data_IF_957959910498
#
_entry.id   IF_957959910498
#
_cell.length_a   1.000
_cell.length_b   1.000
_cell.length_c   1.000
_cell.angle_alpha   90.00
_cell.angle_beta   90.00
_cell.angle_gamma   90.00
#
_symmetry.space_group_name_H-M   'P 1'
#
loop_
_entity.id
_entity.type
_entity.pdbx_description
1 polymer ?
#
# COMPACT_ATOMS: atom_id res chain seq x y z
N UNK A 1 14.24 -18.33 12.40
CA UNK A 1 13.49 -17.59 11.36
C UNK A 1 12.10 -17.70 11.96
N UNK A 2 11.45 -16.86 12.38
CA UNK A 2 9.71 -17.80 12.47
C UNK A 2 8.92 -17.52 11.44
N UNK A 3 8.02 -18.22 11.32
CA UNK A 3 7.33 -18.23 9.73
C UNK A 3 6.34 -17.14 10.42
N UNK A 4 6.57 -15.79 9.87
CA UNK A 4 5.30 -14.63 11.12
C UNK A 4 4.32 -14.60 9.41
N UNK A 5 4.31 -14.73 8.45
CA UNK A 5 3.09 -14.53 7.69
C UNK A 5 1.90 -15.56 8.08
N UNK A 6 3.09 -16.98 8.03
CA UNK A 6 1.90 -18.48 8.56
C UNK A 6 1.13 -18.30 9.69
N UNK A 7 1.93 -17.93 10.99
CA UNK A 7 0.97 -17.32 12.14
C UNK A 7 0.06 -15.72 11.70
N UNK A 8 0.53 -15.01 10.92
CA UNK A 8 -0.68 -14.23 10.87
C UNK A 8 -2.28 -14.98 10.01
N UNK A 9 -2.13 -15.69 8.74
CA UNK A 9 -3.13 -16.63 8.58
C UNK A 9 -3.71 -17.21 9.50
N UNK A 10 -2.98 -18.20 10.24
CA UNK A 10 -3.35 -18.63 11.30
C UNK A 10 -4.45 -17.97 12.39
N UNK A 11 -3.78 -17.11 12.57
CA UNK A 11 -4.46 -15.90 13.24
C UNK A 11 -6.02 -15.33 13.03
N UNK A 12 -5.76 -14.86 11.46
CA UNK A 12 -7.00 -14.59 11.11
C UNK A 12 -8.53 -15.58 11.06
N UNK A 13 -7.78 -16.64 10.48
CA UNK A 13 -8.38 -18.05 9.86
C UNK A 13 -9.26 -18.58 11.72
N UNK A 14 -8.65 -18.34 12.57
CA UNK A 14 -9.18 -18.84 13.86
C UNK A 14 -10.50 -17.78 14.32
N UNK A 15 -10.39 -16.14 13.27
CA UNK A 15 -11.51 -15.25 13.51
C UNK A 15 -12.69 -15.76 12.49
N UNK A 16 -11.97 -16.53 11.90
CA UNK A 16 -13.22 -17.07 10.72
C UNK A 16 -13.06 -16.33 9.25
N UNK A 17 -11.89 -15.46 9.12
CA UNK A 17 -11.56 -14.92 7.69
C UNK A 17 -11.13 -16.18 7.03
N UNK A 18 -11.22 -16.51 5.62
CA UNK A 18 -10.61 -17.05 4.75
C UNK A 18 -9.31 -16.59 4.17
N UNK A 19 -8.57 -17.01 4.05
CA UNK A 19 -7.42 -16.79 3.35
C UNK A 19 -7.55 -17.02 2.18
N UNK A 20 -7.07 -15.67 1.23
CA UNK A 20 -7.51 -15.92 -0.38
C UNK A 20 -5.99 -16.32 -1.25
N UNK A 21 -4.79 -16.13 -0.43
CA UNK A 21 -4.06 -15.89 -1.45
C UNK A 21 -2.96 -14.81 -0.84
N UNK A 22 -2.13 -14.17 -1.45
CA UNK A 22 -1.12 -13.29 -1.49
C UNK A 22 -0.48 -12.46 -2.54
N UNK A 23 0.43 -11.66 -2.39
CA UNK A 23 0.98 -11.25 -3.75
C UNK A 23 2.15 -10.44 -3.03
N UNK A 24 3.40 -10.93 -3.81
CA UNK A 24 4.83 -10.35 -3.12
C UNK A 24 5.26 -8.96 -4.06
N UNK A 25 5.69 -8.13 -3.33
CA UNK A 25 6.23 -6.62 -3.74
C UNK A 25 7.81 -7.01 -3.70
N UNK A 26 8.14 -6.78 -5.41
CA UNK A 26 9.45 -7.58 -5.47
C UNK A 26 10.09 -6.13 -5.22
N UNK A 27 11.80 -6.30 -4.38
CA UNK A 27 12.41 -5.42 -3.65
C UNK A 27 14.07 -5.56 -4.36
N UNK A 28 14.71 -4.62 -4.66
CA UNK A 28 16.13 -4.71 -5.21
C UNK A 28 17.34 -5.15 -3.73
N UNK A 29 17.61 -6.47 -4.06
CA UNK A 29 18.80 -7.07 -2.58
C UNK A 29 19.60 -6.13 -2.55
N UNK A 30 19.85 -5.46 -3.30
CA UNK A 30 20.99 -4.37 -2.87
C UNK A 30 20.67 -2.82 -1.91
N UNK A 31 19.29 -2.54 -2.86
CA UNK A 31 19.02 -1.60 -1.91
C UNK A 31 18.63 -1.96 0.13
N UNK A 32 18.42 -3.45 -0.29
CA UNK A 32 18.13 -3.60 1.27
C UNK A 32 19.13 -4.28 1.89
N UNK A 33 20.21 -4.55 1.40
CA UNK A 33 21.62 -5.28 1.96
C UNK A 33 21.82 -3.24 2.75
N UNK A 34 21.75 -2.44 2.09
CA UNK A 34 22.84 -1.77 2.53
C UNK A 34 21.12 -0.73 3.74
N UNK A 35 19.71 -1.15 3.60
CA UNK A 35 19.12 -0.58 4.63
C UNK A 35 19.05 -1.25 5.79
N UNK A 36 19.07 -2.91 5.41
CA UNK A 36 19.33 -3.68 7.04
C UNK A 36 20.11 -4.28 7.30
N UNK A 37 21.30 -3.68 6.90
CA UNK A 37 22.47 -4.12 7.29
C UNK A 37 22.80 -5.42 7.25
N UNK A 38 22.59 -6.31 6.19
CA UNK A 38 22.46 -7.44 6.07
C UNK A 38 23.63 -8.05 5.08
N UNK A 39 24.46 -8.68 6.09
CA UNK A 39 25.60 -9.31 5.81
C UNK A 39 25.54 -10.16 4.96
N UNK A 40 24.14 -11.36 4.81
CA UNK A 40 23.81 -11.99 3.40
C UNK A 40 23.81 -11.60 2.54
N UNK A 41 23.25 -10.98 1.86
CA UNK A 41 22.89 -9.82 0.76
C UNK A 41 24.17 -8.79 0.03
N UNK A 42 25.30 -9.31 0.68
CA UNK A 42 26.55 -8.52 0.14
C UNK A 42 27.39 -9.60 -0.88
N UNK A 43 27.76 -8.75 -1.93
CA UNK A 43 28.55 -9.27 -2.57
C UNK A 43 30.12 -10.07 -1.78
N UNK A 44 30.30 -9.65 -1.11
CA UNK A 44 31.73 -9.80 -0.58
C UNK A 44 31.41 -11.18 0.69
N UNK A 45 29.90 -11.55 0.67
CA UNK A 45 29.19 -12.88 1.38
C UNK A 45 29.45 -13.61 0.36
N UNK A 46 28.53 -13.19 -0.98
CA UNK A 46 28.70 -14.20 -1.50
C UNK A 46 29.73 -14.63 -2.37
N UNK A 47 30.95 -13.94 -2.98
CA UNK A 47 32.45 -14.35 -3.21
C UNK A 47 32.98 -14.63 -1.97
N UNK A 48 33.12 -15.06 -0.64
CA UNK A 48 33.42 -15.96 0.08
C UNK A 48 32.78 -17.41 0.57
N UNK A 49 31.73 -17.20 0.47
CA UNK A 49 30.74 -18.37 0.67
C UNK A 49 29.42 -17.82 0.47
N UNK A 50 29.30 -18.75 -0.57
CA UNK A 50 27.76 -18.35 -1.25
C UNK A 50 26.68 -19.20 -0.48
N UNK A 51 27.18 -20.49 0.15
CA UNK A 51 26.04 -21.09 1.40
C UNK A 51 25.76 -20.10 2.16
N UNK A 52 26.46 -18.88 2.80
CA UNK A 52 26.08 -17.86 3.71
C UNK A 52 24.78 -16.76 2.93
N UNK A 53 24.60 -16.95 1.77
CA UNK A 53 23.98 -15.94 1.41
C UNK A 53 22.50 -16.12 1.14
N UNK A 54 21.35 -15.56 0.93
CA UNK A 54 19.93 -15.76 0.76
C UNK A 54 19.02 -14.47 0.51
N UNK A 55 17.94 -14.72 0.04
CA UNK A 55 17.55 -14.15 -1.09
C UNK A 55 17.09 -12.83 0.12
N UNK A 56 16.69 -11.95 -0.55
CA UNK A 56 15.71 -10.81 0.22
C UNK A 56 14.74 -11.43 0.63
N UNK A 57 14.60 -10.47 1.72
CA UNK A 57 13.14 -10.59 2.49
C UNK A 57 12.36 -10.09 1.78
N UNK A 58 11.19 -10.08 1.24
CA UNK A 58 10.36 -9.35 0.11
C UNK A 58 8.72 -9.13 1.03
N UNK A 59 8.11 -8.16 0.41
CA UNK A 59 7.08 -7.77 1.26
C UNK A 59 5.83 -8.42 0.79
N UNK A 60 4.86 -9.07 2.05
CA UNK A 60 4.14 -9.75 1.20
C UNK A 60 2.67 -9.39 1.73
N UNK A 61 1.78 -9.08 0.76
CA UNK A 61 0.58 -8.72 0.94
C UNK A 61 -0.60 -9.74 0.99
N UNK A 62 -1.07 -10.02 1.76
CA UNK A 62 -1.96 -11.11 2.44
C UNK A 62 -3.44 -10.01 2.36
N UNK A 63 -3.91 -11.55 1.50
CA UNK A 63 -5.22 -11.66 1.08
C UNK A 63 -6.11 -12.12 2.27
N UNK A 64 -7.49 -11.96 2.79
CA UNK A 64 -8.32 -12.56 3.57
C UNK A 64 -9.84 -11.85 3.29
N UNK A 65 -10.69 -12.65 2.87
CA UNK A 65 -11.93 -12.38 2.90
C UNK A 65 -12.97 -12.50 3.79
N UNK A 66 -14.16 -11.86 4.17
CA UNK A 66 -15.00 -12.54 5.12
C UNK A 66 -16.02 -13.86 4.47
N UNK A 67 -16.67 -14.54 5.21
CA UNK A 67 -17.35 -15.54 4.49
C UNK A 67 -18.73 -14.55 3.83
N UNK A 68 -19.53 -15.02 2.78
CA UNK A 68 -20.22 -14.48 2.09
C UNK A 68 -20.09 -13.67 0.67
N UNK A 69 -21.03 -13.17 0.07
CA UNK A 69 -21.28 -12.38 -1.16
C UNK A 69 -21.14 -11.26 -0.83
N UNK A 70 -20.13 -10.33 -2.12
CA UNK A 70 -20.61 -8.82 -1.79
C UNK A 70 -22.00 -8.31 -1.90
N UNK A 71 -22.03 -7.43 -1.19
CA UNK A 71 -23.72 -6.93 -2.09
C UNK A 71 -23.63 -6.35 -2.99
N UNK A 72 -22.76 -5.77 -3.43
CA UNK A 72 -21.95 -4.79 -4.34
C UNK A 72 -21.14 -5.51 -5.18
N UNK A 73 -21.17 -5.97 -6.64
CA UNK A 73 -19.59 -6.22 -6.87
C UNK A 73 -18.55 -5.46 -7.15
N UNK A 74 -17.43 -5.35 -6.66
CA UNK A 74 -15.94 -4.62 -7.21
C UNK A 74 -15.82 -5.38 -8.52
N UNK A 75 -16.24 -4.36 -9.63
CA UNK A 75 -15.82 -4.38 -10.94
C UNK A 75 -14.59 -2.96 -11.57
N UNK A 76 -13.37 -3.16 -11.43
CA UNK A 76 -12.82 -2.25 -11.60
C UNK A 76 -11.98 -2.05 -13.16
N UNK A 77 -12.68 -2.95 -13.60
CA UNK A 77 -12.26 -3.29 -15.23
C UNK A 77 -13.89 -2.13 -16.04
N UNK A 78 -15.03 -2.54 -15.19
CA UNK A 78 -16.19 -1.83 -15.93
C UNK A 78 -16.05 -0.04 -15.36
N UNK A 79 -15.72 -0.14 -14.29
CA UNK A 79 -14.94 1.13 -14.28
C UNK A 79 -13.85 1.92 -14.56
N UNK A 80 -13.11 0.94 -15.16
CA UNK A 80 -11.81 1.61 -16.12
C UNK A 80 -11.16 2.03 -15.31
N UNK A 81 -11.03 1.54 -14.46
CA UNK A 81 -9.53 1.82 -13.05
C UNK A 81 -8.41 0.36 -13.13
N UNK A 82 -8.98 -0.56 -14.00
CA UNK A 82 -7.74 -1.74 -14.55
C UNK A 82 -8.83 -1.84 -15.46
N UNK A 83 -7.36 -2.14 -16.81
CA UNK A 83 -7.79 -2.63 -17.88
C UNK A 83 -7.25 -4.71 -17.72
N UNK A 84 -7.42 -5.66 -18.44
CA UNK A 84 -7.35 -6.76 -18.76
C UNK A 84 -5.67 -6.96 -18.55
N UNK A 85 -4.93 -6.33 -19.11
CA UNK A 85 -3.53 -6.25 -19.31
C UNK A 85 -2.87 -6.58 -17.43
N UNK A 86 -3.50 -5.01 -16.84
CA UNK A 86 -3.33 -4.79 -15.68
C UNK A 86 -3.41 -5.57 -15.02
N UNK A 87 -4.52 -6.65 -14.82
CA UNK A 87 -5.08 -7.00 -14.40
C UNK A 87 -4.53 -8.82 -14.09
N UNK A 88 -3.77 -9.22 -15.22
CA UNK A 88 -3.22 -10.12 -15.77
C UNK A 88 -1.64 -9.95 -15.06
N UNK A 89 -1.31 -8.60 -14.86
CA UNK A 89 0.06 -8.36 -14.13
C UNK A 89 -0.16 -8.27 -12.58
N UNK A 90 -1.36 -7.78 -12.03
CA UNK A 90 -1.55 -8.03 -10.52
C UNK A 90 -1.90 -9.68 -10.23
N UNK A 91 -2.62 -9.99 -10.96
CA UNK A 91 -3.09 -11.55 -11.03
C UNK A 91 -2.05 -12.43 -10.68
N UNK A 92 -1.13 -12.30 -11.31
CA UNK A 92 0.40 -13.29 -11.61
C UNK A 92 1.05 -12.97 -9.93
N UNK A 93 0.89 -12.32 -8.96
CA UNK A 93 1.14 -12.00 -7.48
C UNK A 93 2.56 -11.27 -7.09
N UNK A 94 3.39 -11.03 -8.27
CA UNK A 94 4.47 -10.81 -8.11
C UNK A 94 4.51 -9.20 -8.85
N UNK A 95 4.79 -8.35 -7.91
CA UNK A 95 4.67 -7.08 -8.34
C UNK A 95 6.07 -6.20 -8.29
N UNK A 96 6.61 -6.05 -9.30
CA UNK A 96 8.01 -5.42 -9.57
C UNK A 96 8.29 -3.92 -10.09
N UNK A 97 6.65 -3.46 -10.45
CA UNK A 97 6.44 -2.08 -10.67
C UNK A 97 6.52 -1.11 -9.27
N UNK A 98 6.38 -1.51 -8.44
CA UNK A 98 6.32 -0.76 -6.88
C UNK A 98 7.48 0.16 -6.71
N UNK A 99 7.52 1.45 -7.00
CA UNK A 99 8.34 2.23 -6.67
C UNK A 99 9.06 2.35 -5.12
N UNK A 100 9.88 1.79 -4.70
CA UNK A 100 10.18 1.61 -3.28
C UNK A 100 10.03 3.46 -2.56
N UNK A 101 10.36 4.36 -3.50
CA UNK A 101 10.44 5.57 -3.18
C UNK A 101 9.12 6.65 -3.09
N UNK A 102 8.43 5.74 -3.71
CA UNK A 102 7.07 6.42 -3.25
C UNK A 102 5.72 6.76 -2.17
N UNK A 103 6.32 6.98 -0.97
CA UNK A 103 5.93 7.06 0.16
C UNK A 103 5.22 8.45 0.49
N UNK A 104 4.12 8.55 1.31
CA UNK A 104 4.48 10.08 2.05
C UNK A 104 5.43 10.37 3.32
N UNK A 105 5.68 11.44 3.05
CA UNK A 105 7.06 12.22 4.21
C UNK A 105 6.52 11.67 5.47
N UNK A 106 7.26 10.78 5.84
CA UNK A 106 7.49 10.78 7.42
C UNK A 106 8.33 11.40 8.33
N UNK A 107 9.00 12.35 7.94
CA UNK A 107 10.51 13.03 8.42
C UNK A 107 9.41 14.34 9.46
N UNK A 108 8.61 14.94 9.13
CA UNK A 108 7.55 15.53 9.99
C UNK A 108 6.99 15.05 10.77
N UNK A 109 7.03 13.26 11.20
CA UNK A 109 6.49 12.83 12.27
C UNK A 109 7.52 12.19 13.27
N UNK A 110 8.40 12.48 13.12
CA UNK A 110 9.62 12.08 13.83
C UNK A 110 9.53 12.75 15.16
N UNK A 111 9.39 12.59 16.31
CA UNK A 111 10.10 12.99 17.51
C UNK A 111 11.56 12.93 17.97
N UNK A 112 12.22 14.03 18.50
CA UNK A 112 13.75 13.76 18.40
C UNK A 112 14.19 12.66 19.51
N UNK A 113 13.08 11.95 20.23
CA UNK A 113 13.72 10.88 20.86
C UNK A 113 13.01 9.08 20.07
N UNK A 114 12.21 9.54 19.58
CA UNK A 114 12.01 8.22 19.11
C UNK A 114 11.73 7.75 17.97
N UNK A 115 12.13 6.74 17.83
CA UNK A 115 12.11 5.46 16.32
C UNK A 115 12.46 5.96 15.08
N UNK A 116 13.77 5.35 14.55
CA UNK A 116 14.34 5.52 13.22
C UNK A 116 13.39 4.41 12.79
N UNK A 117 11.95 4.47 12.88
CA UNK A 117 11.30 3.07 12.12
C UNK A 117 10.18 3.70 11.71
N UNK A 118 9.72 5.07 11.54
CA UNK A 118 8.75 5.19 10.18
C UNK A 118 9.07 4.76 9.32
N UNK A 119 8.34 3.78 8.24
CA UNK A 119 8.36 3.26 6.98
C UNK A 119 7.20 3.36 6.96
N UNK A 120 6.63 4.06 5.93
CA UNK A 120 5.57 3.95 5.47
C UNK A 120 5.09 3.29 4.35
N UNK A 121 4.21 2.72 4.22
CA UNK A 121 4.16 1.83 2.85
C UNK A 121 4.13 2.56 1.34
N UNK A 122 4.59 1.67 0.62
CA UNK A 122 4.53 2.08 -0.66
C UNK A 122 3.18 2.33 -1.20
N UNK A 123 2.83 3.67 -1.67
CA UNK A 123 1.82 4.62 -2.36
C UNK A 123 0.63 3.56 -3.48
N UNK A 124 1.81 2.78 -4.52
CA UNK A 124 1.86 2.13 -5.36
C UNK A 124 1.04 0.70 -5.04
N UNK A 125 1.57 0.08 -3.20
CA UNK A 125 1.38 -1.28 -3.42
C UNK A 125 -0.42 -0.73 -2.75
N UNK A 126 -0.78 -0.20 -1.93
CA UNK A 126 -1.80 0.49 -1.62
C UNK A 126 -2.58 0.59 -3.00
N UNK A 127 -2.55 1.19 -3.58
CA UNK A 127 -3.67 1.71 -4.72
C UNK A 127 -3.46 0.69 -5.63
N UNK A 128 -3.00 -0.30 -5.64
CA UNK A 128 -3.30 -1.71 -6.44
C UNK A 128 -4.24 -2.39 -5.39
N UNK A 129 -3.92 -2.56 -4.20
CA UNK A 129 -5.16 -2.91 -3.64
C UNK A 129 -6.49 -2.34 -2.91
N UNK A 130 -6.01 -1.14 -3.08
CA UNK A 130 -7.81 -0.03 -2.98
C UNK A 130 -8.49 0.00 -4.42
N UNK A 131 -7.68 -0.49 -5.61
CA UNK A 131 -8.68 -0.80 -7.30
C UNK A 131 -8.94 -1.75 -7.23
N UNK A 132 -8.20 -2.99 -6.84
CA UNK A 132 -8.53 -4.30 -7.17
C UNK A 132 -10.00 -5.18 -5.98
N UNK A 133 -10.17 -4.35 -4.56
CA UNK A 133 -11.06 -4.47 -3.61
C UNK A 133 -12.10 -3.78 -3.43
N UNK A 134 -12.09 -2.90 -4.00
CA UNK A 134 -12.73 -1.37 -4.04
C UNK A 134 -13.48 -1.09 -4.97
N UNK A 135 -14.86 -0.06 -5.08
CA UNK A 135 -15.29 0.39 -5.98
C UNK A 135 -15.69 2.17 -5.50
N UNK A 136 -15.26 2.83 -6.53
CA UNK A 136 -15.26 4.51 -5.93
C UNK A 136 -16.61 4.43 -5.13
N UNK A 137 -16.10 5.66 -4.22
CA UNK A 137 -17.14 5.96 -3.32
C UNK A 137 -17.21 4.78 -2.08
N UNK A 138 -16.59 3.68 -2.25
CA UNK A 138 -17.09 2.33 -0.95
C UNK A 138 -15.83 3.52 0.39
N UNK A 139 -15.81 2.81 1.44
CA UNK A 139 -14.42 2.79 2.61
C UNK A 139 -13.90 2.16 2.75
N UNK A 140 -12.80 2.58 2.71
CA UNK A 140 -11.58 1.63 3.47
C UNK A 140 -11.16 2.08 4.47
N UNK A 141 -11.20 0.97 5.27
CA UNK A 141 -10.71 1.20 6.70
C UNK A 141 -9.31 0.66 7.24
N UNK A 142 -8.64 1.47 7.64
CA UNK A 142 -7.28 1.13 8.61
C UNK A 142 -7.42 1.63 9.72
N UNK A 143 -7.14 0.33 10.66
CA UNK A 143 -6.65 -0.04 12.34
C UNK A 143 -5.36 0.42 12.84
N UNK A 144 -4.26 0.91 11.98
CA UNK A 144 -3.02 1.22 11.82
C UNK A 144 -2.64 2.47 10.77
N UNK A 145 -3.23 3.74 11.15
CA UNK A 145 -3.08 4.38 10.15
C UNK A 145 -1.97 5.11 9.94
N UNK A 146 -0.81 5.39 11.13
CA UNK A 146 0.00 5.95 11.11
C UNK A 146 0.08 7.23 10.37
N UNK A 147 0.84 7.59 9.53
CA UNK A 147 0.97 9.37 8.48
C UNK A 147 -0.12 8.64 8.13
N UNK A 148 -1.07 7.81 7.38
CA UNK A 148 -2.07 7.68 6.51
C UNK A 148 -1.86 7.27 5.48
N UNK A 149 -1.01 6.94 5.07
CA UNK A 149 -1.27 7.15 3.46
C UNK A 149 -2.19 5.38 3.03
N UNK A 150 -2.81 4.86 3.74
CA UNK A 150 -4.07 3.98 2.94
C UNK A 150 -4.97 4.79 3.06
N UNK A 151 -5.64 6.32 3.97
CA UNK A 151 -6.27 6.47 3.91
C UNK A 151 -5.84 8.00 2.87
N UNK A 152 -4.88 8.11 2.28
CA UNK A 152 -4.27 9.13 1.41
C UNK A 152 -4.91 8.63 0.26
N UNK A 153 -3.88 7.45 0.24
CA UNK A 153 -4.43 6.60 -1.79
C UNK A 153 -6.26 6.63 -1.72
N UNK A 154 -6.54 6.08 -0.80
CA UNK A 154 -8.28 5.52 -1.04
C UNK A 154 -9.11 6.90 -1.03
N UNK A 155 -8.35 8.12 -0.50
CA UNK A 155 -9.36 9.96 -1.12
C UNK A 155 -8.45 9.94 -2.48
N UNK A 156 -7.66 9.67 -2.70
CA UNK A 156 -7.00 9.77 -3.93
C UNK A 156 -7.84 9.32 -5.38
N UNK A 157 -7.61 8.02 -4.81
CA UNK A 157 -8.81 7.15 -5.88
C UNK A 157 -10.31 7.11 -5.55
N UNK A 158 -10.36 8.09 -4.98
CA UNK A 158 -11.74 8.49 -5.11
C UNK A 158 -13.13 7.67 -4.24
N UNK A 159 -12.18 6.87 -2.96
CA UNK A 159 -13.15 6.29 -1.97
C UNK A 159 -13.05 7.21 -1.02
N UNK A 160 -13.95 6.62 0.07
CA UNK A 160 -13.88 7.39 1.41
C UNK A 160 -12.64 6.50 2.06
N UNK A 161 -12.26 7.08 3.14
CA UNK A 161 -11.53 6.54 4.37
C UNK A 161 -11.65 6.76 5.76
N UNK A 162 -11.43 5.75 6.90
CA UNK A 162 -11.67 5.79 8.19
C UNK A 162 -10.14 5.11 8.60
N UNK A 163 -9.45 6.08 9.58
CA UNK A 163 -8.35 5.40 9.97
C UNK A 163 -8.39 5.58 11.38
N UNK A 164 -7.73 5.01 12.30
CA UNK A 164 -7.11 4.73 13.72
C UNK A 164 -5.79 4.86 13.95
N UNK A 165 -5.27 5.73 14.63
CA UNK A 165 -3.63 6.15 15.13
C UNK A 165 -3.56 6.34 16.37
N UNK A 166 -3.41 5.43 17.58
CA UNK A 166 -2.73 5.62 18.99
C UNK A 166 -1.83 6.82 19.13
N UNK A 167 -1.39 7.26 18.38
CA UNK A 167 0.31 8.43 18.43
C UNK A 167 -0.24 9.37 17.93
N UNK A 168 -0.72 10.18 18.82
CA UNK A 168 -1.17 11.82 18.27
C UNK A 168 0.04 12.57 17.80
N UNK A 169 1.39 12.46 17.95
CA UNK A 169 1.86 12.96 16.22
C UNK A 169 1.68 12.52 15.51
N UNK A 170 1.43 10.90 14.81
CA UNK A 170 1.16 10.57 13.58
C UNK A 170 -0.08 10.82 12.99
N UNK A 171 -0.87 10.75 14.12
CA UNK A 171 -2.29 10.98 13.81
C UNK A 171 -2.38 12.33 13.21
N UNK A 172 -1.97 13.82 13.96
CA UNK A 172 -1.65 14.99 13.09
C UNK A 172 -1.16 15.14 11.74
N UNK A 173 -0.27 14.30 11.85
CA UNK A 173 0.41 14.32 10.23
C UNK A 173 -0.66 13.61 9.63
N UNK A 174 -1.27 12.19 9.86
CA UNK A 174 -2.04 12.12 8.30
C UNK A 174 -3.22 12.97 8.50
N UNK A 175 -3.95 13.83 9.63
CA UNK A 175 -4.79 14.94 9.31
C UNK A 175 -4.47 15.75 8.28
N UNK A 176 -2.65 16.35 8.31
CA UNK A 176 -2.76 17.21 7.45
C UNK A 176 -2.58 16.62 6.37
N UNK A 177 -1.93 15.53 5.85
CA UNK A 177 -1.76 14.93 4.99
C UNK A 177 -3.04 14.46 3.92
N UNK A 178 -4.36 13.84 4.48
CA UNK A 178 -5.63 13.76 4.27
C UNK A 178 -6.21 15.25 4.08
N UNK A 179 -5.91 16.07 4.91
CA UNK A 179 -6.59 17.91 4.31
C UNK A 179 -5.90 18.02 2.78
N UNK A 180 -4.64 18.05 2.77
CA UNK A 180 -3.72 18.45 1.60
C UNK A 180 -4.70 17.12 0.21
N UNK A 181 -4.67 16.31 0.29
CA UNK A 181 -5.20 15.46 -0.69
C UNK A 181 -7.08 15.40 -0.69
N UNK A 182 -7.21 15.71 -0.23
CA UNK A 182 -8.72 16.45 -0.09
C UNK A 182 -9.06 17.52 -0.56
N UNK A 183 -8.10 18.90 -0.31
CA UNK A 183 -8.03 19.95 -1.05
C UNK A 183 -7.50 20.17 -2.60
N UNK A 184 -6.70 19.14 -2.69
CA UNK A 184 -5.76 18.81 -4.34
C UNK A 184 -7.56 18.16 -5.06
N UNK A 185 -8.22 17.44 -4.59
CA UNK A 185 -9.45 16.49 -5.26
C UNK A 185 -10.37 17.46 -5.22
N UNK A 186 -10.74 18.54 -4.85
CA UNK A 186 -11.49 19.62 -5.45
C UNK A 186 -11.10 20.85 -6.12
N UNK A 187 -10.09 20.57 -6.47
CA UNK A 187 -9.21 21.63 -7.25
C UNK A 187 -9.64 21.27 -8.77
N UNK A 188 -10.58 22.07 -9.28
CA UNK A 188 -10.65 21.58 -11.29
C UNK A 188 -9.31 21.48 -11.81
N UNK A 189 -9.87 20.66 -12.77
CA UNK A 189 -8.47 20.49 -12.94
C UNK A 189 -8.84 21.17 -14.48
N UNK A 190 -7.41 21.13 -15.76
CA UNK A 190 -7.55 22.25 -16.67
C UNK A 190 -8.46 21.29 -17.52
N UNK A 191 -8.84 19.80 -17.94
CA UNK A 191 -9.76 19.39 -18.78
C UNK A 191 -11.18 20.37 -18.08
N UNK A 192 -11.43 20.55 -16.48
CA UNK A 192 -12.59 20.52 -16.25
C UNK A 192 -12.61 22.11 -16.77
N UNK A 193 -11.85 23.17 -16.76
CA UNK A 193 -11.89 24.45 -17.48
C UNK A 193 -11.80 24.44 -19.09
N UNK A 194 -11.43 23.68 -19.46
CA UNK A 194 -11.38 23.46 -21.06
C UNK A 194 -13.00 22.46 -21.88
N UNK A 195 -13.60 21.96 -20.84
CA UNK A 195 -14.83 21.13 -21.00
C UNK A 195 -15.98 22.15 -20.94
N UNK A 196 -16.19 23.17 -19.69
CA UNK A 196 -16.94 24.22 -19.30
C UNK A 196 -16.42 25.38 -20.48
N UNK A 197 -15.55 25.93 -21.12
CA UNK A 197 -15.38 26.53 -22.38
C UNK A 197 -16.03 25.86 -23.50
N UNK A 198 -15.77 24.43 -23.84
CA UNK A 198 -16.39 24.05 -25.05
C UNK A 198 -17.84 23.97 -24.81
N UNK A 199 -18.57 23.78 -23.64
CA UNK A 199 -20.05 23.82 -23.34
C UNK A 199 -20.49 25.44 -23.36
N UNK A 200 -20.03 26.36 -23.16
CA UNK A 200 -20.14 27.76 -23.13
C UNK A 200 -20.48 27.98 -25.04
N UNK A 201 -19.72 27.44 -25.71
CA UNK A 201 -19.63 27.92 -26.96
C UNK A 201 -20.90 27.24 -27.67
#
# INVERSE_FOLDING_TARGET
MKDFPGAVIAAYEAEGWIYWGYAVVAKNPQAQAIRTKSHALLFKTLARDSASSRPAILDRVLFFKKPGENAVPVTPVENGEIDNERWIYLAGGIWTDIRETETLQYMSARDTNDEKHVAPLQLDTIRNCVKLYSNPGETVLTPFMGIGSEAYVALQEGRKAIGIELKETYFNVAVRNLTEIEAANRMPTLFDFMNAELQAA
#
